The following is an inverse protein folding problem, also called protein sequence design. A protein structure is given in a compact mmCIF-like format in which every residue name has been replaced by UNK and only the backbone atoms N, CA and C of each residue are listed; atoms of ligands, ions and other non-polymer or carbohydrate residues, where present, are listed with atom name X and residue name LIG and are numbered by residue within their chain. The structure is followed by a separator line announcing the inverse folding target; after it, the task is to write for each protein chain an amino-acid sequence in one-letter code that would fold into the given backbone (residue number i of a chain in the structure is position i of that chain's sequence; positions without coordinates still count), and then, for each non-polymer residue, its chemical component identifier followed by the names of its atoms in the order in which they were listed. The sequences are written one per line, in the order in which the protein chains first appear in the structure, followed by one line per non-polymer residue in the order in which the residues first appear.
data_IF_472092719610
#
_entry.id   IF_472092719610
#
_cell.length_a   1.000
_cell.length_b   1.000
_cell.length_c   1.000
_cell.angle_alpha   90.00
_cell.angle_beta   90.00
_cell.angle_gamma   90.00
#
_symmetry.space_group_name_H-M   'P 1'
#
loop_
_entity.id
_entity.type
_entity.pdbx_description
1 polymer ?
#
# COMPACT_ATOMS: atom_id res chain seq x y z
N UNK A 1 9.98 -14.91 -1.45
CA UNK A 1 11.19 -14.62 -1.62
C UNK A 1 12.02 -14.53 -3.31
N UNK A 2 11.84 -15.95 -3.52
CA UNK A 2 12.94 -16.71 -4.60
C UNK A 2 12.83 -15.56 -5.91
N UNK A 3 11.35 -15.46 -6.74
CA UNK A 3 11.11 -14.75 -7.66
C UNK A 3 11.36 -13.28 -7.58
N UNK A 4 11.10 -12.37 -6.41
CA UNK A 4 11.69 -11.17 -5.72
C UNK A 4 13.06 -10.84 -5.96
N UNK A 5 13.59 -12.24 -5.67
CA UNK A 5 15.52 -12.31 -5.48
C UNK A 5 16.01 -12.45 -6.66
N UNK A 6 15.02 -12.82 -7.88
CA UNK A 6 15.96 -12.94 -9.04
C UNK A 6 15.25 -12.62 -10.51
N UNK A 7 14.01 -11.90 -10.15
CA UNK A 7 12.88 -11.84 -11.34
C UNK A 7 12.64 -10.41 -10.63
N UNK A 8 12.91 -9.45 -9.98
CA UNK A 8 12.59 -8.10 -9.13
C UNK A 8 11.76 -7.63 -10.17
N UNK A 9 12.44 -7.01 -11.10
CA UNK A 9 11.92 -6.11 -12.43
C UNK A 9 10.43 -6.54 -12.87
N UNK A 10 10.43 -8.02 -13.43
CA UNK A 10 10.06 -8.64 -13.95
C UNK A 10 8.30 -8.24 -13.05
N UNK A 11 8.41 -8.86 -11.58
CA UNK A 11 7.68 -8.82 -10.73
C UNK A 11 7.03 -7.46 -10.64
N UNK A 12 7.42 -6.60 -10.64
CA UNK A 12 7.19 -5.35 -10.26
C UNK A 12 6.79 -4.61 -11.88
N UNK A 13 6.69 -5.04 -12.73
CA UNK A 13 6.46 -4.99 -13.87
C UNK A 13 5.22 -5.50 -14.22
N UNK A 14 4.96 -6.62 -13.49
CA UNK A 14 3.71 -7.35 -13.23
C UNK A 14 2.84 -7.06 -12.23
N UNK A 15 3.05 -6.66 -11.11
CA UNK A 15 2.32 -5.78 -10.25
C UNK A 15 1.77 -4.24 -10.60
N UNK A 16 2.72 -3.30 -11.02
CA UNK A 16 2.23 -2.24 -12.22
C UNK A 16 1.35 -2.68 -13.07
N UNK A 17 1.36 -3.40 -14.13
CA UNK A 17 0.28 -4.07 -15.42
C UNK A 17 -1.45 -4.12 -14.31
N UNK A 18 -1.07 -5.37 -13.23
CA UNK A 18 -2.19 -5.46 -12.68
C UNK A 18 -2.93 -4.13 -12.13
N UNK A 19 -2.38 -3.14 -11.46
CA UNK A 19 -2.70 -1.80 -10.37
C UNK A 19 -3.11 -1.15 -11.72
N UNK A 20 -2.12 -0.90 -12.73
CA UNK A 20 -2.92 -0.07 -13.91
C UNK A 20 -4.14 -1.00 -14.34
N UNK A 21 -4.37 -1.83 -14.96
CA UNK A 21 -5.94 -2.65 -15.19
C UNK A 21 -7.11 -2.25 -14.54
N UNK A 22 -6.63 -2.24 -12.86
CA UNK A 22 -7.88 -1.81 -12.32
C UNK A 22 -8.10 0.09 -12.24
N UNK A 23 -7.49 1.07 -12.68
CA UNK A 23 -7.88 2.21 -12.81
C UNK A 23 -8.84 2.69 -13.47
N UNK A 24 -9.22 2.06 -15.02
CA UNK A 24 -10.41 2.11 -15.51
C UNK A 24 -11.56 2.35 -14.56
N UNK A 25 -11.97 0.79 -13.97
CA UNK A 25 -13.02 0.54 -13.25
C UNK A 25 -13.00 0.72 -11.82
N UNK A 26 -12.06 1.84 -11.43
CA UNK A 26 -12.00 2.31 -10.11
C UNK A 26 -12.66 3.95 -10.44
N UNK A 27 -12.33 4.43 -11.49
CA UNK A 27 -12.88 5.74 -12.06
C UNK A 27 -14.02 5.35 -12.08
N UNK A 28 -14.45 4.44 -12.70
CA UNK A 28 -15.97 4.29 -13.34
C UNK A 28 -16.85 4.26 -11.95
N UNK A 29 -16.29 3.30 -10.92
CA UNK A 29 -16.83 3.38 -9.56
C UNK A 29 -17.15 4.82 -9.08
N UNK A 30 -16.02 5.17 -8.98
CA UNK A 30 -15.73 6.77 -8.40
C UNK A 30 -17.07 7.62 -8.59
N UNK A 31 -17.61 7.73 -10.12
CA UNK A 31 -17.89 8.54 -10.77
C UNK A 31 -19.21 8.11 -10.77
N UNK A 32 -19.77 7.05 -10.17
CA UNK A 32 -21.16 6.28 -10.03
C UNK A 32 -22.48 7.56 -9.48
N UNK A 33 -21.77 8.11 -8.48
CA UNK A 33 -22.84 8.98 -8.13
C UNK A 33 -22.62 10.58 -8.30
N UNK A 34 -22.06 10.71 -9.44
CA UNK A 34 -21.64 11.98 -9.94
C UNK A 34 -20.47 12.49 -9.79
N UNK A 35 -19.50 12.82 -10.98
CA UNK A 35 -18.30 13.60 -10.91
C UNK A 35 -18.58 14.79 -10.02
N UNK A 36 -17.25 15.17 -9.12
CA UNK A 36 -17.26 16.39 -8.96
C UNK A 36 -16.01 17.14 -8.45
N UNK A 37 -15.62 18.20 -9.56
CA UNK A 37 -14.24 18.70 -8.94
C UNK A 37 -13.52 18.97 -7.85
N UNK A 38 -14.21 18.95 -6.54
CA UNK A 38 -13.49 18.63 -5.38
C UNK A 38 -12.79 17.03 -5.07
N UNK A 39 -13.57 16.74 -5.83
CA UNK A 39 -12.47 15.34 -5.75
C UNK A 39 -11.45 14.85 -6.09
N UNK A 40 -10.90 16.12 -7.31
CA UNK A 40 -9.73 15.99 -7.52
C UNK A 40 -8.77 16.23 -6.71
N UNK A 41 -8.96 17.32 -5.88
CA UNK A 41 -8.66 17.86 -4.42
C UNK A 41 -7.63 16.70 -3.53
N UNK A 42 -8.59 15.48 -3.36
CA UNK A 42 -8.59 14.63 -2.33
C UNK A 42 -7.52 13.63 -3.43
N UNK A 43 -7.79 13.40 -4.48
CA UNK A 43 -6.91 13.01 -5.16
C UNK A 43 -5.11 13.15 -5.01
N UNK A 44 -5.25 14.60 -5.63
CA UNK A 44 -3.70 15.39 -5.23
C UNK A 44 -3.55 15.02 -4.28
N UNK A 45 -4.17 15.56 -2.67
CA UNK A 45 -3.09 15.40 -1.59
C UNK A 45 -2.73 13.96 -1.41
N UNK A 46 -3.89 13.23 -1.19
CA UNK A 46 -3.41 11.54 -1.61
C UNK A 46 -1.97 11.38 -2.16
N UNK A 47 -2.26 11.57 -3.66
CA UNK A 47 -1.05 11.47 -4.09
C UNK A 47 0.67 11.82 -4.07
N UNK A 48 0.12 13.19 -3.48
CA UNK A 48 1.70 14.08 -3.07
C UNK A 48 1.48 13.18 -1.64
N UNK A 49 0.56 13.13 -0.86
CA UNK A 49 1.15 12.38 0.53
C UNK A 49 2.07 10.59 0.10
N UNK A 50 1.78 10.26 -0.88
CA UNK A 50 2.11 9.04 -0.91
C UNK A 50 3.81 8.55 -1.76
N UNK A 51 3.79 10.31 -2.76
CA UNK A 51 5.03 10.48 -3.12
C UNK A 51 6.02 10.90 -2.04
N UNK A 52 5.76 12.02 -1.43
CA UNK A 52 6.48 12.40 0.02
C UNK A 52 6.95 11.00 0.83
N UNK A 53 5.90 10.12 1.46
CA UNK A 53 6.36 9.16 2.03
C UNK A 53 7.62 8.17 0.94
N UNK A 54 7.01 7.65 0.22
CA UNK A 54 8.22 7.15 -0.76
C UNK A 54 9.47 7.63 -0.88
N UNK A 55 9.42 8.88 -1.24
CA UNK A 55 10.75 10.01 -0.89
C UNK A 55 11.73 9.77 0.03
N UNK A 56 10.82 9.56 1.26
CA UNK A 56 11.71 9.66 2.95
C UNK A 56 11.97 7.75 2.76
N UNK A 57 11.24 7.08 2.35
CA UNK A 57 11.39 5.57 2.21
C UNK A 57 12.86 5.66 1.38
N UNK A 58 13.12 6.14 0.45
CA UNK A 58 14.28 5.82 -0.47
C UNK A 58 15.83 6.49 0.44
N UNK A 59 15.41 7.60 1.05
CA UNK A 59 16.78 8.46 1.30
C UNK A 59 17.13 7.67 2.58
N UNK A 60 17.26 6.36 2.88
CA UNK A 60 18.00 5.51 3.70
C UNK A 60 17.83 5.91 5.09
N UNK A 61 16.60 6.67 6.37
CA UNK A 61 17.21 7.67 7.55
C UNK A 61 17.88 6.57 8.67
N UNK A 62 19.21 7.32 9.16
CA UNK A 62 19.46 6.62 10.19
C UNK A 62 18.75 6.80 10.95
N UNK A 63 18.55 5.88 11.85
CA UNK A 63 17.11 5.73 13.02
C UNK A 63 18.33 5.83 14.25
N UNK A 64 18.54 6.97 15.22
CA UNK A 64 18.74 6.04 16.42
C UNK A 64 17.40 6.82 17.50
N UNK A 65 16.53 5.75 18.08
CA UNK A 65 16.09 6.24 19.31
C UNK A 65 15.67 4.94 20.03
N UNK A 66 15.93 4.75 21.07
CA UNK A 66 15.95 3.40 21.99
C UNK A 66 14.23 3.52 21.88
N UNK A 67 14.00 2.37 20.95
CA UNK A 67 12.46 1.92 21.06
C UNK A 67 12.45 1.15 22.26
N UNK A 68 11.06 1.42 23.06
CA UNK A 68 10.43 0.90 24.23
C UNK A 68 10.08 -0.77 24.07
N UNK A 69 10.35 -1.16 24.71
CA UNK A 69 10.35 -2.72 25.15
C UNK A 69 9.20 -3.04 25.58
N UNK A 70 8.67 -2.23 26.21
CA UNK A 70 7.23 -2.45 27.14
C UNK A 70 6.26 -3.11 26.27
N UNK A 71 5.11 -3.70 26.97
CA UNK A 71 4.17 -4.31 26.35
C UNK A 71 3.19 -3.39 25.77
N UNK A 72 3.07 -2.42 25.85
CA UNK A 72 1.92 -0.89 25.78
C UNK A 72 2.74 -0.59 24.33
N UNK A 73 4.04 -0.82 24.32
CA UNK A 73 4.75 -0.13 23.02
C UNK A 73 4.51 -1.14 21.53
N UNK A 74 4.35 -2.47 22.22
CA UNK A 74 3.81 -3.83 21.60
C UNK A 74 2.91 -3.93 20.98
N UNK A 75 1.78 -3.10 21.72
CA UNK A 75 0.17 -2.64 21.03
C UNK A 75 0.41 -1.78 20.08
N UNK A 76 1.39 -0.99 20.56
CA UNK A 76 1.20 0.25 19.34
C UNK A 76 1.86 -0.05 18.24
N UNK A 77 3.18 -0.58 18.31
CA UNK A 77 3.66 -1.52 17.22
C UNK A 77 2.42 -2.46 16.07
N UNK A 78 2.30 -3.25 16.85
CA UNK A 78 1.05 -3.92 16.31
C UNK A 78 -0.51 -3.36 15.45
N UNK A 79 -0.62 -1.95 16.62
CA UNK A 79 -1.56 -0.89 15.78
C UNK A 79 -0.98 -0.44 14.26
N UNK A 80 -0.07 -0.05 14.52
CA UNK A 80 1.14 0.45 13.24
C UNK A 80 1.07 -0.55 12.02
N UNK A 81 1.19 -1.59 12.57
CA UNK A 81 1.16 -2.56 11.48
C UNK A 81 0.16 -2.56 10.90
N UNK A 82 -1.15 -2.63 11.72
CA UNK A 82 -2.37 -2.49 10.99
C UNK A 82 -2.78 -1.55 10.40
N UNK A 83 -2.64 -0.78 10.63
CA UNK A 83 -2.46 0.96 9.81
C UNK A 83 -2.15 0.59 8.49
N UNK A 84 -0.49 0.33 8.20
CA UNK A 84 -0.28 0.33 6.94
C UNK A 84 -0.80 -0.86 6.06
N UNK A 85 -1.05 -2.25 6.96
CA UNK A 85 -1.75 -3.19 5.83
C UNK A 85 -3.12 -2.76 5.49
N UNK A 86 -3.60 -1.52 5.93
CA UNK A 86 -4.65 -1.45 5.30
C UNK A 86 -4.73 -0.34 4.59
N UNK A 87 -4.30 0.71 4.52
CA UNK A 87 -3.19 2.11 3.61
C UNK A 87 -3.16 1.78 2.66
N UNK A 88 -3.53 1.80 1.25
CA UNK A 88 -2.51 1.13 0.11
C UNK A 88 -1.18 2.68 0.36
N UNK A 89 -0.57 2.46 -0.06
CA UNK A 89 1.02 3.22 -0.16
C UNK A 89 1.35 3.29 0.79
N UNK A 90 1.48 3.26 1.93
CA UNK A 90 1.93 3.63 3.11
C UNK A 90 2.99 2.42 3.99
N UNK A 91 4.28 2.04 3.93
CA UNK A 91 5.05 0.86 4.18
C UNK A 91 4.70 0.84 5.80
N UNK A 92 4.17 0.53 6.68
CA UNK A 92 4.39 0.13 8.18
C UNK A 92 6.12 -0.40 8.11
N UNK A 93 6.54 -0.98 7.54
CA UNK A 93 7.74 -1.00 8.04
C UNK A 93 8.69 -0.02 8.03
N UNK A 94 8.55 0.91 7.20
CA UNK A 94 9.24 2.31 7.21
C UNK A 94 9.17 3.10 8.52
N UNK A 95 7.85 3.04 9.07
CA UNK A 95 7.25 3.16 10.20
C UNK A 95 7.93 3.07 11.14
N UNK A 96 8.06 1.90 11.36
CA UNK A 96 8.41 1.09 12.53
C UNK A 96 9.69 0.91 12.89
N UNK A 97 10.79 1.43 11.53
CA UNK A 97 11.70 1.49 11.15
C UNK A 97 12.74 3.08 11.89
N UNK A 98 11.70 4.19 11.94
CA UNK A 98 11.45 5.38 12.06
C UNK A 98 11.52 5.35 13.69
N UNK A 99 11.00 4.41 14.50
CA UNK A 99 10.72 4.40 15.64
C UNK A 99 11.44 3.86 16.47
N UNK A 100 12.64 3.54 15.75
CA UNK A 100 13.43 2.36 15.79
C UNK A 100 13.26 0.58 16.78
N UNK A 101 12.19 0.47 16.15
CA UNK A 101 10.92 -0.64 16.69
C UNK A 101 11.29 -1.84 15.74
N UNK A 102 11.46 -1.67 14.36
CA UNK A 102 11.36 -2.70 13.39
C UNK A 102 12.30 -4.13 13.72
N UNK A 103 13.55 -3.76 13.72
CA UNK A 103 14.34 -5.18 14.61
C UNK A 103 14.07 -5.89 15.97
N UNK A 104 13.05 -4.75 17.16
CA UNK A 104 12.01 -5.38 17.99
C UNK A 104 11.16 -6.51 17.53
N UNK A 105 10.58 -6.24 16.61
CA UNK A 105 8.95 -6.53 16.17
C UNK A 105 9.49 -7.74 15.52
N UNK A 106 10.36 -7.38 14.29
CA UNK A 106 10.98 -8.85 13.32
C UNK A 106 12.25 -9.86 14.74
N UNK A 107 12.78 -9.66 14.87
CA UNK A 107 13.56 -10.37 15.98
C UNK A 107 12.55 -10.80 16.92
N UNK A 108 10.92 -10.37 17.56
CA UNK A 108 10.27 -11.19 17.79
C UNK A 108 9.41 -12.27 17.33
N UNK A 109 9.15 -12.04 15.74
CA UNK A 109 8.21 -12.81 15.30
C UNK A 109 9.33 -14.03 14.66
N UNK A 110 10.40 -13.99 14.50
CA UNK A 110 11.92 -14.30 14.19
C UNK A 110 12.17 -15.93 14.90
N UNK A 111 12.29 -15.18 15.93
CA UNK A 111 12.49 -16.10 17.54
C UNK A 111 11.09 -16.85 18.27
N UNK A 112 10.01 -16.30 17.67
CA UNK A 112 8.34 -17.11 18.23
C UNK A 112 8.61 -16.66 19.20
N UNK A 113 8.69 -15.45 19.89
CA UNK A 113 8.07 -14.41 21.52
C UNK A 113 6.99 -14.22 20.97
N UNK A 114 6.58 -15.87 21.65
CA UNK A 114 4.30 -16.18 21.89
C UNK A 114 3.83 -14.86 22.57
N UNK A 115 4.74 -14.62 23.56
CA UNK A 115 4.33 -13.08 24.29
C UNK A 115 4.17 -11.89 24.16
N UNK A 116 5.22 -11.71 23.08
CA UNK A 116 5.11 -10.23 22.23
C UNK A 116 4.86 -10.54 21.04
N UNK A 117 4.22 -11.65 20.35
CA UNK A 117 3.10 -11.68 19.51
C UNK A 117 1.79 -11.65 19.55
N UNK A 118 1.36 -11.72 20.91
CA UNK A 118 0.07 -11.80 21.49
C UNK A 118 -0.16 -10.11 21.74
N UNK A 119 0.69 -9.72 22.26
CA UNK A 119 0.51 -7.95 22.46
C UNK A 119 0.43 -6.87 21.19
N UNK A 120 1.05 -7.52 20.03
CA UNK A 120 1.34 -7.24 18.48
C UNK A 120 0.02 -7.48 17.99
N UNK A 121 -0.14 -8.76 17.84
CA UNK A 121 -1.60 -9.07 17.21
C UNK A 121 -2.78 -8.57 17.95
N UNK A 122 -2.93 -7.95 19.29
CA UNK A 122 -4.20 -7.57 19.61
C UNK A 122 -3.88 -5.66 19.48
N UNK A 123 -2.85 -5.21 19.04
CA UNK A 123 -2.71 -4.09 18.77
C UNK A 123 -3.30 -4.36 16.71
N UNK A 124 -2.71 -5.28 16.65
CA UNK A 124 -3.02 -5.37 14.85
C UNK A 124 -4.34 -5.26 14.82
N UNK A 125 -5.08 -6.24 15.42
CA UNK A 125 -7.29 -6.62 15.77
C UNK A 125 -7.58 -5.49 15.77
N UNK A 126 -7.11 -4.47 16.90
CA UNK A 126 -7.96 -3.58 17.30
C UNK A 126 -7.57 -2.26 15.88
N UNK A 127 -6.62 -2.11 15.28
CA UNK A 127 -6.07 -1.16 14.52
C UNK A 127 -7.01 -1.75 12.96
N UNK A 128 -7.00 -2.83 12.77
CA UNK A 128 -8.19 -3.40 11.82
C UNK A 128 -9.47 -3.20 11.73
N UNK A 129 -10.04 -3.68 13.01
CA UNK A 129 -11.70 -3.37 13.08
C UNK A 129 -11.44 -2.04 13.11
N UNK A 130 -11.07 -0.94 13.64
CA UNK A 130 -10.87 0.47 13.81
C UNK A 130 -11.11 1.16 12.33
N UNK A 131 -9.64 0.88 11.39
CA UNK A 131 -9.46 1.39 10.29
C UNK A 131 -11.31 0.89 9.18
N UNK A 132 -11.39 -0.33 9.32
CA UNK A 132 -12.55 -1.14 8.61
C UNK A 132 -13.87 -0.18 8.78
N UNK A 133 -13.49 -0.03 9.78
CA UNK A 133 -15.46 0.80 10.34
C UNK A 133 -14.74 2.20 10.09
N UNK A 134 -13.68 2.98 10.13
CA UNK A 134 -13.45 4.07 9.88
C UNK A 134 -13.94 4.91 8.19
N UNK A 135 -12.83 3.74 7.14
CA UNK A 135 -13.27 3.49 5.33
C UNK A 135 -15.08 2.96 5.61
N UNK A 136 -15.45 1.97 6.29
CA UNK A 136 -16.93 2.25 5.81
C UNK A 136 -17.49 3.52 6.02
N UNK A 137 -17.27 3.91 7.15
CA UNK A 137 -18.27 5.54 7.21
C UNK A 137 -17.47 6.45 6.19
N UNK A 138 -16.48 6.38 5.72
CA UNK A 138 -15.91 7.63 4.63
C UNK A 138 -17.10 6.73 3.20
N UNK A 139 -16.97 5.75 3.06
CA UNK A 139 -17.60 5.64 1.95
C UNK A 139 -19.50 5.80 2.21
N UNK A 140 -19.69 5.91 3.14
CA UNK A 140 -20.87 6.18 3.38
C UNK A 140 -21.60 7.67 3.29
N UNK A 141 -20.61 8.24 3.80
CA UNK A 141 -20.54 9.75 3.55
C UNK A 141 -20.19 10.93 2.86
N UNK A 142 -18.78 10.36 2.11
CA UNK A 142 -17.95 10.84 1.61
C UNK A 142 -17.39 9.79 0.05
N UNK A 143 -18.58 8.76 -0.38
CA UNK A 143 -18.17 8.03 -1.49
C UNK A 143 -16.99 8.44 -2.39
N UNK A 144 -17.54 9.98 -3.52
CA UNK A 144 -16.62 10.25 -4.27
C UNK A 144 -15.37 10.72 -3.94
N UNK A 145 -14.89 11.50 -2.60
CA UNK A 145 -13.83 11.61 -2.07
C UNK A 145 -12.71 10.76 -1.95
N UNK A 146 -13.59 9.40 -0.61
CA UNK A 146 -13.14 8.30 -0.71
C UNK A 146 -12.33 7.44 -1.88
N UNK A 147 -13.20 7.19 -2.93
CA UNK A 147 -12.64 6.69 -4.22
C UNK A 147 -11.49 7.59 -4.54
N UNK A 148 -11.61 8.66 -5.15
CA UNK A 148 -10.06 9.37 -5.39
C UNK A 148 -9.17 9.42 -4.40
N UNK A 149 -9.06 9.49 -3.27
CA UNK A 149 -8.15 8.94 -2.78
C UNK A 149 -7.75 7.75 -2.43
N UNK A 150 -8.55 6.52 -2.83
CA UNK A 150 -7.73 5.49 -2.79
C UNK A 150 -7.06 5.36 -4.60
N UNK A 151 -7.72 6.22 -5.42
CA UNK A 151 -6.79 6.01 -6.79
C UNK A 151 -5.92 6.95 -6.83
N UNK A 152 -5.65 8.49 -5.88
CA UNK A 152 -4.64 8.56 -5.61
C UNK A 152 -3.24 8.08 -4.94
N UNK A 153 -3.85 7.13 -3.82
CA UNK A 153 -2.94 6.44 -3.09
C UNK A 153 -2.13 5.36 -4.12
N UNK A 154 -3.02 4.39 -4.84
CA UNK A 154 -3.05 3.20 -5.96
C UNK A 154 -2.01 4.17 -6.54
N UNK A 155 -2.00 5.44 -7.46
CA UNK A 155 -1.34 6.10 -8.51
C UNK A 155 -0.12 6.43 -8.26
N UNK A 156 0.15 6.73 -6.60
CA UNK A 156 1.48 7.30 -6.23
C UNK A 156 1.97 5.66 -6.09
N UNK A 157 1.89 4.76 -5.34
CA UNK A 157 2.13 3.19 -5.54
C UNK A 157 2.97 3.01 -6.72
N UNK A 158 1.99 2.97 -7.51
CA UNK A 158 2.28 2.76 -8.95
C UNK A 158 3.93 3.23 -8.95
N UNK A 159 3.93 5.00 -9.07
CA UNK A 159 4.74 5.56 -9.32
C UNK A 159 6.10 5.65 -8.79
N UNK A 160 5.86 5.05 -7.35
CA UNK A 160 6.75 4.51 -6.22
C UNK A 160 7.72 3.59 -6.47
N UNK A 161 6.76 2.38 -7.12
CA UNK A 161 7.35 1.10 -7.94
C UNK A 161 8.24 1.06 -8.65
N UNK A 162 7.94 1.91 -9.57
CA UNK A 162 8.46 1.84 -11.12
C UNK A 162 9.81 2.05 -10.85
N UNK A 163 10.39 0.60 -11.72
CA UNK A 163 11.70 0.80 -11.31
C UNK A 163 12.56 1.32 -12.54
N UNK A 164 11.92 2.26 -13.44
CA UNK A 164 12.24 3.27 -14.11
C UNK A 164 12.10 2.22 -16.13
N UNK A 165 12.82 2.84 -17.12
CA UNK A 165 12.98 2.76 -18.09
C UNK A 165 14.83 1.93 -18.62
N UNK A 166 14.98 0.86 -19.19
CA UNK A 166 16.32 0.50 -19.81
C UNK A 166 15.60 -0.47 -20.95
N UNK A 167 16.98 0.51 -21.70
CA UNK A 167 16.65 -0.16 -22.72
C UNK A 167 17.93 -1.55 -23.30
N UNK A 168 16.82 -2.71 -23.09
CA UNK A 168 17.56 -3.76 -22.98
C UNK A 168 16.37 -4.61 -23.87
N UNK A 169 17.08 -6.15 -24.07
CA UNK A 169 16.22 -6.89 -25.02
C UNK A 169 15.35 -7.40 -23.84
N UNK A 170 15.53 -7.51 -22.53
CA UNK A 170 14.71 -8.36 -21.07
C UNK A 170 13.38 -7.05 -21.01
N UNK A 171 13.63 -5.93 -21.58
CA UNK A 171 12.75 -4.50 -21.13
C UNK A 171 11.73 -5.55 -22.49
N UNK A 172 11.62 -5.83 -23.06
CA UNK A 172 10.41 -6.35 -24.24
C UNK A 172 9.64 -7.55 -23.48
N UNK A 173 10.38 -8.26 -22.30
CA UNK A 173 10.01 -9.29 -21.93
C UNK A 173 8.99 -8.76 -21.04
N UNK A 174 9.70 -7.78 -19.88
CA UNK A 174 8.66 -6.77 -18.96
C UNK A 174 7.19 -6.04 -19.72
N UNK A 175 7.65 -5.34 -20.87
CA UNK A 175 6.68 -4.62 -21.60
C UNK A 175 5.29 -6.41 -21.68
N UNK A 176 5.85 -6.73 -22.15
CA UNK A 176 4.91 -8.19 -22.61
C UNK A 176 4.20 -8.30 -21.65
N UNK A 177 4.84 -9.02 -19.98
CA UNK A 177 4.38 -9.19 -18.94
C UNK A 177 3.37 -7.93 -18.63
N UNK A 178 3.72 -6.76 -18.43
CA UNK A 178 3.12 -5.45 -18.06
C UNK A 178 1.69 -5.39 -19.07
N UNK A 179 1.91 -5.61 -20.37
CA UNK A 179 0.86 -5.82 -21.01
C UNK A 179 -0.40 -7.06 -20.51
N UNK A 180 0.14 -7.97 -20.72
CA UNK A 180 -0.62 -8.97 -20.38
C UNK A 180 -1.33 -9.00 -18.87
N UNK A 181 -0.41 -8.59 -17.84
CA UNK A 181 -0.93 -8.50 -16.52
C UNK A 181 -2.03 -6.86 -16.71
N UNK A 182 -1.90 -6.25 -17.17
CA UNK A 182 -3.02 -5.17 -17.68
C UNK A 182 -4.40 -5.49 -18.32
N UNK A 183 -4.02 -6.31 -19.68
CA UNK A 183 -5.35 -7.01 -19.55
C UNK A 183 -6.27 -7.67 -19.24
N UNK A 184 -5.33 -8.85 -18.66
CA UNK A 184 -6.03 -9.68 -17.47
C UNK A 184 -6.51 -8.68 -16.18
N UNK A 185 -5.79 -7.95 -15.33
CA UNK A 185 -6.65 -7.01 -14.59
C UNK A 185 -8.05 -6.93 -15.02
N UNK A 186 -7.82 -5.97 -16.29
CA UNK A 186 -9.29 -5.00 -17.27
C UNK A 186 -10.21 -5.79 -17.42
N UNK A 187 -9.84 -7.24 -17.93
CA UNK A 187 -10.75 -8.08 -17.89
C UNK A 187 -12.08 -8.45 -17.42
N UNK A 188 -10.75 -8.89 -15.87
CA UNK A 188 -11.69 -9.16 -14.64
C UNK A 188 -12.63 -7.75 -13.63
N UNK A 189 -11.76 -6.90 -13.99
CA UNK A 189 -12.28 -5.72 -13.34
C UNK A 189 -13.80 -5.47 -13.98
N UNK A 190 -13.93 -5.78 -15.12
CA UNK A 190 -14.81 -5.33 -16.16
C UNK A 190 -15.76 -6.29 -15.65
N UNK A 191 -15.69 -7.84 -15.78
CA UNK A 191 -16.50 -8.65 -15.25
C UNK A 191 -17.35 -8.38 -13.93
N UNK A 192 -16.23 -7.66 -12.69
CA UNK A 192 -16.86 -7.53 -11.47
C UNK A 192 -17.81 -6.22 -11.34
N UNK A 193 -17.57 -5.50 -11.98
CA UNK A 193 -18.29 -4.05 -12.29
C UNK A 193 -19.95 -4.37 -12.65
N UNK A 194 -20.00 -4.73 -13.73
CA UNK A 194 -21.57 -5.66 -14.78
C UNK A 194 -22.17 -6.38 -13.63
N UNK A 195 -21.78 -6.82 -12.89
CA UNK A 195 -22.72 -7.61 -11.92
C UNK A 195 -23.20 -6.56 -10.68
#
# INVERSE_FOLDING_TARGET
EYLFKYYEVEVKYAFIGLMFGTLPSVIKEANKKGYKQKYLIAFMVSLSITLIASYFENNGVNIINEAGTSPFHMIIYGLIIGFGTIIPGISASIILMYMGSYEIVIGAISNIQIIVIIYLGIGFVISVLLFAKLICILFEKAFGITYYTILGLVLGSIVSIFPGFEFTLDYLLNCIILLACWFLSYSLSKIAVDK
#
